data_IF_388661549884
#
_entry.id   IF_388661549884
#
_cell.length_a   1.000
_cell.length_b   1.000
_cell.length_c   1.000
_cell.angle_alpha   90.00
_cell.angle_beta   90.00
_cell.angle_gamma   90.00
#
_symmetry.space_group_name_H-M   'P 1'
#
loop_
_entity.id
_entity.type
_entity.pdbx_description
1 polymer ?
#
# COMPACT_ATOMS: atom_id res chain seq x y z
N UNK A 1 -12.13 -11.47 12.92
CA UNK A 1 -11.78 -10.61 11.66
C UNK A 1 -10.69 -11.49 10.90
N UNK A 2 -11.35 -12.13 9.67
CA UNK A 2 -10.16 -13.15 8.74
C UNK A 2 -8.82 -12.43 8.40
N UNK A 3 -7.71 -12.86 8.64
CA UNK A 3 -6.50 -12.29 8.17
C UNK A 3 -6.62 -11.67 6.94
N UNK A 4 -6.32 -10.63 6.72
CA UNK A 4 -5.92 -9.52 5.39
C UNK A 4 -4.28 -9.20 4.86
N UNK A 5 -3.81 -10.03 3.89
CA UNK A 5 -2.34 -10.24 3.39
C UNK A 5 -2.80 -9.20 2.27
N UNK A 6 -1.28 -8.28 2.16
CA UNK A 6 -1.34 -7.78 0.98
C UNK A 6 0.53 -7.89 0.62
N UNK A 7 0.43 -8.21 -0.89
CA UNK A 7 1.50 -8.66 -1.27
C UNK A 7 1.96 -7.25 -2.22
N UNK A 8 2.91 -6.88 -2.10
CA UNK A 8 3.76 -5.71 -2.63
C UNK A 8 4.65 -6.57 -4.08
N UNK A 9 4.37 -6.19 -5.42
CA UNK A 9 5.16 -7.20 -6.29
C UNK A 9 6.02 -5.74 -6.80
N UNK A 10 7.31 -6.59 -7.38
CA UNK A 10 7.98 -6.06 -7.70
C UNK A 10 7.92 -6.50 -9.46
N UNK A 11 8.33 -5.76 -10.70
CA UNK A 11 8.71 -5.74 -11.74
C UNK A 11 9.26 -7.27 -11.66
N UNK A 12 9.59 -7.97 -11.50
CA UNK A 12 10.53 -9.15 -11.83
C UNK A 12 9.19 -10.32 -11.09
N UNK A 13 8.59 -10.18 -10.47
CA UNK A 13 7.33 -10.63 -10.11
C UNK A 13 7.69 -10.98 -8.56
N UNK A 14 8.69 -11.44 -7.95
CA UNK A 14 8.73 -11.65 -6.46
C UNK A 14 7.72 -11.12 -5.22
N UNK A 15 7.16 -11.23 -4.62
CA UNK A 15 6.01 -10.41 -3.90
C UNK A 15 6.87 -10.08 -2.44
N UNK A 16 6.82 -8.86 -1.72
CA UNK A 16 7.04 -8.74 -0.76
C UNK A 16 5.86 -9.06 -0.02
N UNK A 17 5.69 -9.50 1.06
CA UNK A 17 4.34 -10.21 2.00
C UNK A 17 4.10 -8.92 3.33
N UNK A 18 3.13 -8.01 3.31
CA UNK A 18 2.92 -7.33 4.35
C UNK A 18 1.82 -7.70 5.16
N UNK A 19 1.33 -7.99 6.34
CA UNK A 19 0.70 -7.95 7.08
C UNK A 19 0.41 -6.79 8.62
N UNK A 20 -0.75 -6.18 7.77
CA UNK A 20 -1.78 -5.27 8.73
C UNK A 20 -2.18 -5.92 10.14
N UNK A 21 -1.09 -5.23 11.07
CA UNK A 21 -1.75 -5.36 12.25
C UNK A 21 -3.67 -5.23 12.84
N UNK A 22 -4.12 -4.71 12.43
CA UNK A 22 -5.41 -4.52 11.97
C UNK A 22 -5.93 -3.47 11.15
N UNK A 23 -7.42 -4.38 10.37
CA UNK A 23 -7.56 -3.33 9.61
C UNK A 23 -9.48 -3.34 9.56
N UNK A 24 -9.77 -1.98 10.59
CA UNK A 24 -11.01 -2.16 10.37
C UNK A 24 -11.87 -2.25 9.13
N UNK A 25 -12.80 -2.86 8.54
CA UNK A 25 -13.77 -2.45 7.58
C UNK A 25 -13.07 -2.70 6.12
N UNK A 26 -13.78 -3.45 5.22
CA UNK A 26 -13.64 -3.35 3.96
C UNK A 26 -13.24 -1.38 3.06
N UNK A 27 -14.15 -0.93 4.09
CA UNK A 27 -14.23 0.70 3.35
C UNK A 27 -13.04 1.50 3.08
N UNK A 28 -12.13 0.78 4.54
CA UNK A 28 -10.93 0.96 4.96
C UNK A 28 -9.42 1.00 3.82
N UNK A 29 -9.69 -0.54 3.41
CA UNK A 29 -8.84 -1.20 2.31
C UNK A 29 -8.26 -0.36 1.17
N UNK A 30 -9.26 0.75 0.05
CA UNK A 30 -8.74 1.30 -0.65
C UNK A 30 -7.44 2.58 -0.08
N UNK A 31 -8.26 3.37 1.04
CA UNK A 31 -7.02 3.94 1.88
C UNK A 31 -6.11 3.10 2.19
N UNK A 32 -5.97 1.96 2.89
CA UNK A 32 -5.08 1.43 3.14
C UNK A 32 -3.59 1.22 2.01
N UNK A 33 -4.64 0.69 0.73
CA UNK A 33 -3.55 0.42 -0.52
C UNK A 33 -3.20 1.89 -0.90
N UNK A 34 -3.91 3.45 -0.58
CA UNK A 34 -3.36 4.54 -0.98
C UNK A 34 -2.20 4.95 -0.24
N UNK A 35 -2.31 4.50 1.24
CA UNK A 35 -1.28 4.83 2.06
C UNK A 35 -0.11 4.23 1.45
N UNK A 36 -0.08 3.11 1.48
CA UNK A 36 0.99 2.19 0.47
C UNK A 36 1.29 2.48 -0.35
N UNK A 37 1.05 2.52 -1.58
CA UNK A 37 1.39 3.21 -2.42
C UNK A 37 2.48 4.68 -2.30
N UNK A 38 1.97 5.30 -0.93
CA UNK A 38 2.73 6.52 -0.90
C UNK A 38 4.21 5.99 -0.60
N UNK A 39 4.43 5.27 0.34
CA UNK A 39 5.42 4.50 0.71
C UNK A 39 6.18 4.12 -0.30
N UNK A 40 5.40 3.65 -0.86
CA UNK A 40 5.67 2.77 -2.42
C UNK A 40 6.47 3.77 -3.64
N UNK A 41 6.15 5.14 -3.63
CA UNK A 41 6.33 5.89 -5.01
C UNK A 41 7.77 5.75 -5.44
N UNK A 42 8.54 5.47 -4.81
CA UNK A 42 9.85 5.82 -5.12
C UNK A 42 10.80 4.45 -5.49
N UNK A 43 10.22 3.48 -5.01
CA UNK A 43 10.60 2.20 -5.21
C UNK A 43 10.49 1.37 -6.40
N UNK A 44 11.13 -0.03 -6.28
CA UNK A 44 10.72 -0.72 -8.04
C UNK A 44 9.28 -1.41 -7.46
N UNK A 45 9.09 -1.54 -6.53
CA UNK A 45 7.03 -2.26 -6.81
C UNK A 45 6.25 -1.40 -7.66
N UNK A 46 5.39 -1.73 -8.34
CA UNK A 46 4.79 -1.58 -9.41
C UNK A 46 3.26 -1.76 -9.23
N UNK A 47 2.93 -2.92 -8.31
CA UNK A 47 1.24 -3.37 -8.04
C UNK A 47 1.54 -3.62 -6.30
N UNK A 48 0.59 -3.58 -6.15
CA UNK A 48 -0.24 -3.83 -4.83
C UNK A 48 -1.66 -4.90 -4.78
N UNK A 49 -1.53 -6.08 -4.49
CA UNK A 49 -2.61 -6.98 -4.25
C UNK A 49 -2.68 -7.28 -2.68
N UNK A 50 -4.22 -7.29 -2.62
CA UNK A 50 -4.62 -7.64 -1.25
C UNK A 50 -5.70 -8.92 -1.18
N UNK A 51 -4.98 -9.83 -0.59
CA UNK A 51 -5.39 -11.00 -0.43
C UNK A 51 -6.60 -11.17 1.09
N UNK A 52 -7.60 -11.94 1.27
CA UNK A 52 -8.06 -12.37 2.27
C UNK A 52 -7.95 -13.66 3.06
N UNK A 53 -8.22 -14.27 4.04
CA UNK A 53 -8.21 -15.30 4.28
C UNK A 53 -8.42 -16.85 3.78
N UNK A 54 -9.10 -16.65 2.79
CA UNK A 54 -9.20 -18.00 1.89
C UNK A 54 -8.22 -17.86 0.43
N UNK A 55 -7.33 -17.05 0.64
CA UNK A 55 -6.21 -16.59 -0.06
C UNK A 55 -7.35 -15.92 -1.62
N UNK A 56 -8.24 -15.47 -1.59
CA UNK A 56 -9.13 -14.74 -2.09
C UNK A 56 -8.58 -13.41 -2.51
N UNK A 57 -8.31 -13.09 -3.64
CA UNK A 57 -8.02 -11.60 -4.41
C UNK A 57 -9.09 -11.07 -4.30
N UNK A 58 -9.04 -10.12 -3.03
CA UNK A 58 -9.86 -8.51 -2.94
C UNK A 58 -9.42 -7.96 -3.64
N UNK A 59 -8.43 -6.96 -3.98
CA UNK A 59 -7.93 -6.31 -4.66
C UNK A 59 -6.59 -6.56 -5.18
N UNK A 60 -6.39 -6.07 -6.53
CA UNK A 60 -5.48 -5.83 -7.18
C UNK A 60 -4.96 -4.60 -8.18
N UNK A 61 -4.17 -3.56 -7.75
CA UNK A 61 -3.62 -2.38 -8.24
C UNK A 61 -2.63 -1.71 -8.41
N UNK A 62 -1.79 -1.01 -9.62
CA UNK A 62 -0.86 -0.38 -9.30
C UNK A 62 -0.66 0.76 -8.57
N UNK A 63 0.93 1.00 -8.08
CA UNK A 63 1.09 1.57 -6.95
C UNK A 63 1.00 3.09 -7.62
N UNK A 64 1.14 3.17 -9.13
CA UNK A 64 0.65 4.51 -10.20
C UNK A 64 -0.87 4.85 -9.95
N UNK A 65 -1.61 3.99 -9.88
CA UNK A 65 -3.35 4.14 -10.17
C UNK A 65 -3.47 4.69 -8.58
N UNK A 66 -3.16 4.39 -7.65
CA UNK A 66 -3.47 4.30 -6.40
C UNK A 66 -3.03 5.56 -6.28
N UNK A 67 -1.49 5.99 -6.25
CA UNK A 67 -1.29 7.42 -6.14
C UNK A 67 -1.87 8.55 -7.12
N UNK A 68 -2.64 7.76 -8.23
CA UNK A 68 -3.09 8.97 -8.92
C UNK A 68 -4.96 9.03 -8.41
N UNK A 69 -5.09 7.89 -7.50
CA UNK A 69 -6.89 7.84 -6.82
C UNK A 69 -6.43 9.53 -6.28
N UNK A 70 -5.09 9.72 -5.31
CA UNK A 70 -5.23 10.30 -4.08
C UNK A 70 -5.16 11.61 -4.83
N UNK A 71 -4.35 12.07 -5.86
CA UNK A 71 -4.42 13.47 -6.95
C UNK A 71 -6.33 13.34 -7.08
N UNK A 72 -6.91 12.57 -7.68
CA UNK A 72 -8.21 12.81 -8.07
C UNK A 72 -9.15 12.77 -6.95
N UNK A 73 -8.83 12.24 -5.67
CA UNK A 73 -9.03 13.17 -4.13
C UNK A 73 -9.72 14.18 -4.59
N UNK A 74 -11.09 14.81 -4.77
CA UNK A 74 -12.40 15.54 -4.45
C UNK A 74 -11.76 16.53 -3.35
N UNK A 75 -11.86 15.50 -2.53
CA UNK A 75 -11.50 16.35 -0.84
C UNK A 75 -10.42 17.32 -0.69
N UNK A 76 -10.62 18.43 -0.57
CA UNK A 76 -9.17 19.47 -0.56
C UNK A 76 -8.47 19.37 0.84
N UNK A 77 -8.91 18.55 1.42
CA UNK A 77 -8.26 18.42 2.84
C UNK A 77 -8.19 16.73 3.34
N UNK A 78 -7.71 16.43 1.90
CA UNK A 78 -7.35 14.62 1.62
C UNK A 78 -5.89 14.90 2.97
N UNK A 79 -5.68 14.29 3.99
CA UNK A 79 -4.51 14.12 4.48
C UNK A 79 -3.17 13.91 3.36
N UNK A 80 -3.66 12.76 2.66
CA UNK A 80 -2.65 12.40 1.81
C UNK A 80 -1.84 12.66 0.58
N UNK A 81 -2.57 13.56 0.51
CA UNK A 81 -2.37 14.72 -0.68
C UNK A 81 -1.45 15.27 -0.54
N UNK A 82 -0.58 15.91 0.69
CA UNK A 82 -0.01 16.86 1.53
C UNK A 82 1.62 15.79 1.44
N UNK A 83 1.31 14.50 1.36
CA UNK A 83 1.97 13.48 1.33
C UNK A 83 2.43 12.67 -0.21
N UNK A 84 1.90 13.55 -1.03
CA UNK A 84 2.44 13.49 -2.09
C UNK A 84 3.93 14.16 -2.41
N UNK A 85 3.85 15.20 -2.05
CA UNK A 85 5.25 16.37 -2.15
C UNK A 85 5.95 15.80 -1.23
N UNK A 86 6.05 15.08 0.01
CA UNK A 86 6.66 15.18 1.39
C UNK A 86 8.05 14.39 0.60
N UNK A 87 9.16 14.25 1.07
CA UNK A 87 9.78 13.25 1.19
C UNK A 87 9.54 12.28 1.95
N UNK A 88 9.34 10.80 1.28
CA UNK A 88 9.07 9.75 2.05
C UNK A 88 10.03 9.72 3.06
N UNK A 89 9.68 9.27 5.01
CA UNK A 89 10.10 9.30 5.57
C UNK A 89 9.87 7.44 5.16
N UNK A 90 11.43 6.68 5.55
CA UNK A 90 10.94 5.09 4.99
C UNK A 90 10.35 4.17 5.90
N UNK A 91 9.72 3.07 5.59
CA UNK A 91 9.14 2.26 5.94
C UNK A 91 9.57 1.19 7.10
N UNK A 92 10.24 2.17 7.90
CA UNK A 92 11.06 2.39 9.12
C UNK A 92 9.82 1.91 10.74
N UNK A 93 8.44 2.71 10.06
CA UNK A 93 7.16 2.47 11.01
C UNK A 93 6.65 1.43 11.02
N UNK A 94 6.78 0.30 9.69
CA UNK A 94 6.46 -1.09 9.68
C UNK A 94 6.77 -1.81 10.54
N UNK A 95 6.82 -1.84 11.64
CA UNK A 95 7.66 -3.05 12.73
C UNK A 95 6.89 -4.50 12.36
N UNK A 96 8.16 -4.78 11.41
CA UNK A 96 8.24 -5.89 11.01
C UNK A 96 8.80 -5.97 9.41
N UNK A 97 9.15 -5.45 9.26
CA UNK A 97 9.58 -5.01 7.30
C UNK A 97 10.97 -4.64 7.55
N UNK A 98 11.62 -5.55 7.70
CA UNK A 98 13.21 -5.08 6.83
C UNK A 98 13.13 -4.82 5.53
N UNK A 99 13.20 -4.15 4.85
CA UNK A 99 13.65 -3.50 3.52
C UNK A 99 14.83 -2.79 3.37
N UNK A 100 16.03 -4.22 3.12
CA UNK A 100 17.60 -3.59 2.23
C UNK A 100 18.38 -3.20 3.89
N UNK A 101 18.92 -3.90 3.84
CA UNK A 101 20.89 -3.74 3.97
C UNK A 101 21.43 -3.70 2.71
N UNK A 102 22.24 -2.45 2.67
CA UNK A 102 23.25 -2.46 1.40
C UNK A 102 24.27 -4.02 1.56
#
# INVERSE_FOLDING_TARGET
MPPIRFELLRSDGAPVVYFPASLPLYRRLWCQVEVMALYLQDGPLTRIRVKGADEEMLLQTGVATALASIQACEFSACPLKSRLTAPVESLQGFNGVRLFSV
#
